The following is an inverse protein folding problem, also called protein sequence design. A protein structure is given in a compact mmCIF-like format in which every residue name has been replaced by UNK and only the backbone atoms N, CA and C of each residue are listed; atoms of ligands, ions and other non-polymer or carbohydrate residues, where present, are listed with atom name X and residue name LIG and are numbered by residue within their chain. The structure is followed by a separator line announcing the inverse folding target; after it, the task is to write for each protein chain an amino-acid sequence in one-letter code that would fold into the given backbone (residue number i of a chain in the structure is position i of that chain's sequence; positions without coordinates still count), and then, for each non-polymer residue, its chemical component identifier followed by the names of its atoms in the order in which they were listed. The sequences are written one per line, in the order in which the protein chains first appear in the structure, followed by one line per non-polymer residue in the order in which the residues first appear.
data_IF_372124392335
#
_entry.id   IF_372124392335
#
_cell.length_a   1.000
_cell.length_b   1.000
_cell.length_c   1.000
_cell.angle_alpha   90.00
_cell.angle_beta   90.00
_cell.angle_gamma   90.00
#
_symmetry.space_group_name_H-M   'P 1'
#
loop_
_entity.id
_entity.type
_entity.pdbx_description
1 polymer ?
#
# COMPACT_ATOMS: atom_id res chain seq x y z
N UNK A 1 27.72 -40.65 0.20
CA UNK A 1 27.08 -39.07 1.01
C UNK A 1 27.71 -39.26 2.15
N UNK A 2 28.45 -38.77 2.81
CA UNK A 2 29.20 -38.65 3.85
C UNK A 2 27.63 -37.92 4.62
N UNK A 3 28.32 -38.66 6.19
CA UNK A 3 27.11 -38.64 7.49
C UNK A 3 26.77 -37.51 7.66
N UNK A 4 27.91 -36.53 7.28
CA UNK A 4 27.91 -34.91 7.76
C UNK A 4 27.20 -33.96 7.18
N UNK A 5 27.31 -34.70 5.61
CA UNK A 5 26.13 -34.06 4.81
C UNK A 5 24.49 -33.56 4.80
N UNK A 6 23.81 -35.27 5.77
CA UNK A 6 22.65 -35.87 5.81
C UNK A 6 22.38 -34.95 7.41
N UNK A 7 23.10 -34.93 8.80
CA UNK A 7 23.05 -33.74 9.65
C UNK A 7 23.04 -32.26 9.16
N UNK A 8 23.83 -31.76 8.31
CA UNK A 8 23.76 -30.60 8.08
C UNK A 8 22.62 -30.31 7.21
N UNK A 9 21.90 -31.19 6.29
CA UNK A 9 20.85 -30.54 5.63
C UNK A 9 19.76 -30.67 6.49
N UNK A 10 19.51 -31.37 7.66
CA UNK A 10 18.48 -31.50 8.41
C UNK A 10 18.47 -30.59 9.32
N UNK A 11 19.27 -30.02 9.69
CA UNK A 11 19.25 -28.77 10.36
C UNK A 11 18.84 -27.13 9.29
N UNK A 12 18.77 -27.15 8.49
CA UNK A 12 18.19 -26.65 7.14
C UNK A 12 16.82 -26.97 6.99
N UNK A 13 16.48 -27.74 6.90
CA UNK A 13 14.95 -28.31 7.07
C UNK A 13 14.04 -27.66 8.26
N UNK A 14 14.66 -27.77 9.47
CA UNK A 14 14.35 -27.56 10.76
C UNK A 14 14.73 -25.75 10.88
N UNK A 15 15.12 -25.58 10.25
CA UNK A 15 15.51 -24.17 10.05
C UNK A 15 14.45 -23.19 9.04
N UNK A 16 13.97 -24.11 7.93
CA UNK A 16 13.09 -23.43 6.95
C UNK A 16 11.90 -22.97 7.27
N UNK A 17 11.19 -23.09 8.73
CA UNK A 17 9.93 -23.11 9.02
C UNK A 17 10.15 -21.83 10.17
N UNK A 18 9.30 -21.07 9.90
CA UNK A 18 9.32 -19.80 10.96
C UNK A 18 8.93 -19.91 12.31
N UNK A 19 7.80 -21.00 12.24
CA UNK A 19 7.58 -21.09 14.14
C UNK A 19 8.72 -22.07 14.59
N UNK A 20 9.36 -22.89 13.66
CA UNK A 20 10.55 -22.96 14.55
C UNK A 20 11.55 -22.58 14.68
N UNK A 21 12.02 -21.48 14.02
CA UNK A 21 12.26 -20.49 14.56
C UNK A 21 12.03 -19.82 15.81
N UNK A 22 10.69 -19.19 15.29
CA UNK A 22 10.48 -18.69 16.92
C UNK A 22 10.26 -19.28 18.00
N UNK A 23 10.34 -20.70 17.87
CA UNK A 23 10.46 -21.40 19.33
C UNK A 23 11.81 -21.40 19.88
N UNK A 24 12.95 -21.67 18.42
CA UNK A 24 14.46 -21.43 19.21
C UNK A 24 14.56 -19.90 19.75
N UNK A 25 14.45 -19.12 18.95
CA UNK A 25 14.16 -17.78 19.49
C UNK A 25 13.67 -17.12 21.21
N UNK A 26 12.88 -18.01 21.17
CA UNK A 26 11.95 -18.27 22.76
C UNK A 26 13.23 -19.00 23.52
N UNK A 27 13.46 -20.06 23.17
CA UNK A 27 14.67 -20.67 24.08
C UNK A 27 15.88 -19.66 24.42
N UNK A 28 16.16 -18.98 23.32
CA UNK A 28 17.42 -17.96 23.20
C UNK A 28 17.14 -16.76 24.12
N UNK A 29 16.02 -16.70 24.51
CA UNK A 29 15.97 -15.40 25.57
C UNK A 29 15.15 -16.28 26.49
N UNK A 30 15.23 -17.44 26.73
CA UNK A 30 14.63 -17.95 27.65
C UNK A 30 14.91 -19.72 28.02
N UNK A 31 16.07 -19.86 28.02
CA UNK A 31 16.91 -21.32 28.19
C UNK A 31 15.54 -22.40 29.30
N UNK A 32 16.06 -23.51 28.98
CA UNK A 32 15.07 -24.61 29.92
C UNK A 32 13.57 -24.47 30.44
N UNK A 33 12.90 -24.08 29.44
CA UNK A 33 11.00 -24.06 29.55
C UNK A 33 10.40 -25.68 28.98
N UNK A 34 9.27 -24.99 29.96
CA UNK A 34 8.66 -26.42 29.62
C UNK A 34 7.40 -26.82 28.58
N UNK A 35 7.09 -27.78 27.59
CA UNK A 35 6.45 -27.45 26.63
C UNK A 35 5.24 -26.58 26.83
N UNK A 36 4.73 -26.79 27.95
CA UNK A 36 3.50 -25.83 28.32
C UNK A 36 3.72 -24.41 28.19
N UNK A 37 4.84 -23.74 28.93
CA UNK A 37 5.22 -22.49 29.05
C UNK A 37 5.73 -21.88 27.28
N UNK A 38 6.30 -22.96 26.36
CA UNK A 38 6.53 -22.43 25.42
C UNK A 38 4.98 -22.49 24.31
N UNK A 39 4.17 -23.37 24.27
CA UNK A 39 2.93 -23.03 23.91
C UNK A 39 2.02 -21.60 24.92
N UNK A 40 1.82 -21.40 26.10
CA UNK A 40 1.39 -20.24 26.09
C UNK A 40 1.99 -18.96 26.18
N UNK A 41 3.05 -18.54 25.89
CA UNK A 41 3.67 -17.73 25.08
C UNK A 41 4.07 -16.81 23.88
N UNK A 42 3.30 -18.75 23.16
CA UNK A 42 3.32 -18.51 20.82
C UNK A 42 1.73 -18.37 21.02
N UNK A 43 1.28 -18.72 21.91
CA UNK A 43 -0.40 -19.20 21.50
C UNK A 43 -0.89 -20.10 20.30
N UNK A 44 0.14 -21.02 20.85
CA UNK A 44 -0.33 -22.33 19.67
C UNK A 44 -0.65 -23.28 20.53
N UNK A 45 -1.33 -24.55 19.53
CA UNK A 45 -1.72 -25.40 19.91
C UNK A 45 -1.14 -26.41 20.62
N UNK A 46 -0.76 -27.02 21.50
CA UNK A 46 -0.14 -28.25 22.26
C UNK A 46 0.30 -29.28 20.96
N UNK A 47 -0.32 -29.73 20.46
CA UNK A 47 -0.06 -30.37 19.48
C UNK A 47 1.20 -30.30 18.70
N UNK A 48 0.54 -28.70 17.52
CA UNK A 48 1.48 -28.60 16.77
C UNK A 48 2.71 -27.96 17.47
N UNK A 49 2.85 -27.49 18.60
CA UNK A 49 4.62 -27.06 19.31
C UNK A 49 5.38 -28.56 19.62
N UNK A 50 4.61 -29.43 19.92
CA UNK A 50 5.09 -31.15 20.58
C UNK A 50 5.62 -31.38 18.77
N UNK A 51 5.19 -31.02 17.98
CA UNK A 51 5.63 -31.72 16.28
C UNK A 51 6.63 -30.85 16.11
N UNK A 52 6.53 -29.64 16.12
CA UNK A 52 7.61 -28.96 15.87
C UNK A 52 8.65 -28.79 16.71
N UNK A 53 9.01 -28.82 18.16
CA UNK A 53 9.67 -29.62 18.88
C UNK A 53 10.39 -30.83 18.50
N UNK A 54 9.71 -31.87 18.13
CA UNK A 54 10.31 -33.19 17.72
C UNK A 54 11.27 -33.14 16.52
N UNK A 55 10.81 -32.37 15.41
CA UNK A 55 11.67 -31.75 13.84
C UNK A 55 13.06 -31.02 14.52
N UNK A 56 12.70 -30.20 15.59
CA UNK A 56 13.98 -29.58 15.76
C UNK A 56 15.18 -30.39 17.07
N UNK A 57 14.25 -31.37 17.75
CA UNK A 57 15.03 -32.33 18.42
C UNK A 57 16.18 -32.97 17.79
N UNK A 58 15.22 -34.21 16.70
CA UNK A 58 15.74 -34.68 15.49
C UNK A 58 16.97 -34.36 14.84
N UNK A 59 16.90 -32.83 14.51
CA UNK A 59 18.09 -32.20 13.64
C UNK A 59 18.98 -31.22 15.30
N UNK A 60 19.05 -31.88 16.54
CA UNK A 60 20.45 -31.52 17.30
C UNK A 60 20.11 -30.04 17.43
N UNK A 61 19.17 -29.16 17.18
CA UNK A 61 18.91 -27.60 17.77
C UNK A 61 18.35 -27.46 19.12
N UNK A 62 17.90 -28.66 19.45
CA UNK A 62 17.09 -28.31 21.22
C UNK A 62 17.27 -30.13 21.98
N UNK A 63 17.63 -29.95 23.08
CA UNK A 63 18.08 -30.90 23.77
C UNK A 63 16.97 -30.73 24.78
N UNK A 64 16.41 -32.08 25.38
CA UNK A 64 15.41 -32.46 26.35
C UNK A 64 16.22 -32.86 27.38
N UNK A 65 16.04 -32.44 28.51
CA UNK A 65 16.47 -32.44 30.19
C UNK A 65 15.50 -32.67 30.96
N UNK A 66 14.75 -34.14 31.37
CA UNK A 66 14.30 -34.61 33.02
C UNK A 66 14.53 -34.06 33.84
N UNK A 67 13.66 -33.26 34.50
CA UNK A 67 13.65 -32.70 35.86
C UNK A 67 12.66 -33.22 36.53
N UNK A 68 13.04 -34.30 37.37
CA UNK A 68 11.37 -35.01 38.18
C UNK A 68 10.24 -35.15 36.75
N UNK A 69 9.38 -34.73 36.93
CA UNK A 69 8.03 -35.02 36.14
C UNK A 69 8.39 -34.16 35.01
N UNK A 70 8.99 -33.06 34.72
CA UNK A 70 9.01 -32.05 33.83
C UNK A 70 10.14 -32.70 32.94
N UNK A 71 9.57 -31.98 31.40
CA UNK A 71 10.85 -32.53 30.43
C UNK A 71 10.89 -30.87 29.95
N UNK A 72 12.23 -29.86 30.32
CA UNK A 72 12.97 -29.42 29.88
C UNK A 72 13.35 -28.80 28.55
N UNK A 73 13.42 -28.11 27.82
CA UNK A 73 14.04 -28.29 26.06
C UNK A 73 14.77 -26.36 26.27
N UNK A 74 15.77 -26.87 25.66
CA UNK A 74 16.94 -26.09 25.47
C UNK A 74 17.69 -25.30 24.16
N UNK A 75 18.04 -24.75 24.11
CA UNK A 75 18.59 -24.43 22.80
C UNK A 75 20.06 -25.13 22.91
N UNK A 76 20.25 -25.82 21.43
CA UNK A 76 21.54 -26.72 21.16
C UNK A 76 22.35 -25.87 20.17
N UNK A 77 23.03 -24.65 20.24
CA UNK A 77 23.39 -23.81 19.32
C UNK A 77 24.59 -24.59 18.22
N UNK A 78 25.51 -25.45 18.84
CA UNK A 78 26.08 -26.62 18.31
C UNK A 78 26.05 -26.78 16.71
N UNK A 79 24.97 -27.06 16.44
CA UNK A 79 24.61 -27.98 14.83
C UNK A 79 24.84 -25.92 13.95
N UNK A 80 24.06 -24.98 14.90
CA UNK A 80 24.80 -23.84 13.82
C UNK A 80 26.33 -23.15 13.76
N UNK A 81 26.74 -23.58 14.91
CA UNK A 81 28.04 -22.68 15.06
C UNK A 81 28.79 -23.49 14.03
N UNK A 82 28.48 -25.21 13.88
CA UNK A 82 29.44 -25.75 13.12
C UNK A 82 29.14 -25.44 11.77
N UNK A 83 27.69 -24.98 11.00
CA UNK A 83 27.32 -24.19 9.91
C UNK A 83 28.31 -22.84 9.48
N UNK A 84 28.02 -22.19 10.56
CA UNK A 84 29.16 -20.85 11.01
C UNK A 84 30.53 -21.48 10.44
N UNK A 85 31.65 -22.55 11.02
CA UNK A 85 32.52 -22.90 11.08
C UNK A 85 32.96 -22.70 9.65
N UNK A 86 32.24 -23.84 9.26
CA UNK A 86 32.45 -24.00 7.72
C UNK A 86 32.31 -23.30 6.64
N UNK A 87 31.75 -22.62 6.67
CA UNK A 87 30.88 -21.08 5.78
C UNK A 87 31.66 -19.56 5.42
N UNK A 88 31.23 -19.30 7.30
CA UNK A 88 31.60 -17.97 7.74
C UNK A 88 32.73 -17.85 8.07
N UNK A 89 33.95 -19.07 8.78
CA UNK A 89 35.24 -18.98 9.52
C UNK A 89 36.57 -18.58 8.85
N UNK A 90 36.33 -18.30 7.26
CA UNK A 90 36.93 -18.01 6.50
C UNK A 90 37.43 -16.42 6.04
N UNK A 91 35.72 -15.58 6.28
CA UNK A 91 35.90 -14.43 6.11
C UNK A 91 35.91 -13.08 7.62
N UNK A 92 36.67 -12.51 7.15
CA UNK A 92 36.56 -11.40 8.40
C UNK A 92 35.65 -10.58 8.84
N UNK A 93 35.30 -11.11 10.11
CA UNK A 93 34.12 -11.36 11.29
C UNK A 93 34.19 -9.70 11.44
N UNK A 94 35.21 -9.00 11.69
CA UNK A 94 35.11 -7.19 11.89
C UNK A 94 34.42 -6.50 10.52
N UNK A 95 34.82 -7.02 9.70
CA UNK A 95 34.28 -6.93 8.15
C UNK A 95 33.09 -7.11 7.70
N UNK A 96 32.97 -8.25 7.96
CA UNK A 96 30.79 -8.95 8.15
C UNK A 96 30.09 -7.71 9.38
N UNK A 97 30.79 -7.72 10.33
CA UNK A 97 29.70 -7.13 11.47
C UNK A 97 29.68 -5.73 10.72
N UNK A 98 30.85 -4.72 10.18
CA UNK A 98 30.73 -3.59 9.62
C UNK A 98 29.50 -3.17 8.65
N UNK A 99 29.56 -4.50 7.95
CA UNK A 99 28.40 -4.37 6.77
C UNK A 99 27.09 -4.42 7.53
N UNK A 100 27.00 -5.39 8.49
CA UNK A 100 25.84 -5.92 9.40
C UNK A 100 25.21 -4.60 9.76
N UNK A 101 25.77 -3.39 10.89
CA UNK A 101 25.50 -2.99 10.89
C UNK A 101 25.23 -1.13 9.76
N UNK A 102 26.20 -0.67 8.63
CA UNK A 102 26.15 -0.35 7.60
C UNK A 102 24.24 -0.66 6.86
N UNK A 103 24.10 -2.07 6.94
CA UNK A 103 22.74 -2.50 6.02
C UNK A 103 21.74 -2.21 7.49
N UNK A 104 22.23 -2.36 8.60
CA UNK A 104 20.84 -2.36 9.56
C UNK A 104 20.49 -0.68 9.27
N UNK A 105 21.70 0.15 9.72
CA UNK A 105 21.74 1.54 9.47
C UNK A 105 20.66 2.33 8.45
N UNK A 106 20.90 1.57 7.44
CA UNK A 106 20.29 1.67 5.78
C UNK A 106 18.87 1.12 6.00
N UNK A 107 18.52 0.36 6.49
CA UNK A 107 17.36 -0.55 6.81
C UNK A 107 16.65 0.59 7.57
N UNK A 108 16.74 0.97 8.93
CA UNK A 108 16.54 1.66 9.59
C UNK A 108 15.93 3.40 9.13
N UNK A 109 17.09 4.19 8.43
CA UNK A 109 16.97 5.03 7.33
C UNK A 109 16.16 4.80 6.41
N UNK A 110 15.89 4.02 6.02
CA UNK A 110 14.81 3.88 5.03
C UNK A 110 13.59 3.70 5.65
N UNK A 111 13.35 2.74 7.10
CA UNK A 111 11.62 2.80 7.32
C UNK A 111 11.63 4.17 8.21
N UNK A 112 12.77 4.90 8.63
CA UNK A 112 12.48 6.43 9.47
C UNK A 112 11.89 7.25 8.54
N UNK A 113 12.55 7.23 7.33
CA UNK A 113 12.71 8.33 6.19
C UNK A 113 12.37 7.84 4.64
N UNK A 114 11.41 6.82 5.14
CA UNK A 114 10.47 6.42 3.67
C UNK A 114 9.14 7.36 4.12
N UNK A 115 9.37 7.77 2.43
CA UNK A 115 7.67 9.39 3.07
C UNK A 115 6.36 8.81 3.69
N UNK A 116 5.58 8.64 4.45
CA UNK A 116 4.42 7.95 4.92
C UNK A 116 3.79 7.78 3.50
N UNK A 117 2.68 6.81 3.16
CA UNK A 117 2.28 6.40 1.79
C UNK A 117 1.12 7.39 1.87
N UNK A 118 1.09 8.05 0.95
CA UNK A 118 -0.38 9.06 1.13
C UNK A 118 -1.16 8.31 0.76
N UNK A 119 -2.58 8.00 0.82
CA UNK A 119 -3.44 7.15 1.20
C UNK A 119 -4.09 7.90 0.41
N UNK A 120 -4.69 6.54 -1.14
CA UNK A 120 -5.38 7.18 -1.92
C UNK A 120 -6.79 7.47 -1.43
N UNK A 121 -7.67 8.54 -2.36
CA UNK A 121 -8.48 9.19 -1.70
C UNK A 121 -9.89 8.28 -2.82
N UNK A 122 -10.91 8.39 -2.18
CA UNK A 122 -12.13 7.87 -2.74
C UNK A 122 -13.19 8.43 -2.22
N UNK A 123 -14.14 9.15 -3.22
CA UNK A 123 -15.36 9.86 -2.94
C UNK A 123 -16.54 8.96 -3.80
N UNK A 124 -17.15 8.91 -3.19
CA UNK A 124 -19.04 8.24 -3.62
C UNK A 124 -19.82 9.55 -3.58
N UNK A 125 -20.79 9.54 -4.85
CA UNK A 125 -22.22 10.25 -4.55
C UNK A 125 -23.18 9.53 -5.49
N UNK A 126 -24.44 9.78 -5.71
CA UNK A 126 -25.32 9.37 -6.01
C UNK A 126 -25.95 10.46 -6.70
N UNK A 127 -26.52 10.55 -7.89
CA UNK A 127 -26.94 11.55 -8.71
C UNK A 127 -28.23 10.93 -9.43
N UNK A 128 -29.18 11.53 -9.80
CA UNK A 128 -30.47 11.04 -10.59
C UNK A 128 -30.19 11.57 -11.80
N UNK A 129 -29.83 10.63 -12.64
CA UNK A 129 -29.25 10.80 -13.91
C UNK A 129 -28.92 9.82 -14.38
N UNK A 130 -28.73 9.39 -16.21
CA UNK A 130 -28.44 8.10 -16.85
C UNK A 130 -26.95 8.10 -16.61
N UNK A 131 -26.43 6.98 -16.92
CA UNK A 131 -25.47 7.08 -17.07
C UNK A 131 -24.81 7.91 -18.02
N UNK A 132 -25.21 7.74 -19.39
CA UNK A 132 -24.69 8.79 -20.45
C UNK A 132 -25.18 10.08 -20.47
N UNK A 133 -25.78 10.88 -19.30
CA UNK A 133 -25.52 12.28 -18.83
C UNK A 133 -24.45 12.14 -17.80
N UNK A 134 -24.06 11.69 -16.77
CA UNK A 134 -22.85 11.69 -15.90
C UNK A 134 -22.02 11.62 -16.85
N UNK A 135 -21.51 10.10 -18.00
CA UNK A 135 -20.69 10.42 -19.06
C UNK A 135 -20.12 12.12 -19.79
N UNK A 136 -21.34 12.16 -20.18
CA UNK A 136 -21.50 13.16 -20.89
C UNK A 136 -21.01 14.68 -20.53
N UNK A 137 -21.69 14.53 -19.19
CA UNK A 137 -21.06 15.85 -18.12
C UNK A 137 -19.32 15.65 -17.34
N UNK A 138 -19.38 14.73 -17.90
CA UNK A 138 -17.92 14.19 -16.94
C UNK A 138 -16.39 14.32 -18.53
N UNK A 139 -17.15 14.65 -19.80
CA UNK A 139 -16.04 14.73 -21.02
C UNK A 139 -16.27 15.35 -22.21
N UNK A 140 -17.71 16.18 -21.81
CA UNK A 140 -18.11 17.47 -22.43
C UNK A 140 -17.38 18.71 -21.67
N UNK A 141 -17.03 19.83 -22.90
CA UNK A 141 -16.03 20.59 -22.62
C UNK A 141 -16.56 22.06 -22.27
N UNK A 142 -18.14 21.84 -22.82
CA UNK A 142 -18.91 22.74 -21.67
C UNK A 142 -19.49 22.75 -20.53
N UNK A 143 -20.00 21.71 -20.89
CA UNK A 143 -20.46 21.07 -19.02
C UNK A 143 -19.72 21.28 -18.15
N UNK A 144 -18.43 20.72 -18.19
CA UNK A 144 -17.42 21.17 -17.39
C UNK A 144 -16.89 22.09 -16.82
N UNK A 145 -16.97 23.23 -17.66
CA UNK A 145 -16.98 24.67 -17.62
C UNK A 145 -17.90 25.10 -16.63
N UNK A 146 -19.36 24.68 -16.73
CA UNK A 146 -20.39 25.38 -15.80
C UNK A 146 -20.26 24.99 -15.02
N UNK A 147 -19.94 23.54 -14.33
CA UNK A 147 -20.12 23.24 -13.01
C UNK A 147 -18.39 22.97 -12.07
N UNK A 148 -17.69 23.10 -12.92
CA UNK A 148 -16.21 22.61 -12.01
C UNK A 148 -15.50 24.19 -13.01
N UNK A 149 -15.70 25.21 -13.28
CA UNK A 149 -15.26 26.30 -13.67
C UNK A 149 -14.37 26.31 -15.05
N UNK A 150 -13.75 24.43 -15.18
CA UNK A 150 -12.83 24.53 -16.35
C UNK A 150 -13.74 23.67 -17.32
N UNK A 151 -13.01 23.71 -18.41
CA UNK A 151 -13.56 23.24 -19.97
C UNK A 151 -11.83 22.30 -19.51
N UNK A 152 -12.48 20.96 -19.22
CA UNK A 152 -11.99 19.41 -19.99
C UNK A 152 -11.78 19.13 -21.27
N UNK A 153 -10.69 19.17 -21.74
CA UNK A 153 -10.57 19.10 -23.38
C UNK A 153 -9.61 18.29 -23.74
N UNK A 154 -10.32 17.05 -24.64
CA UNK A 154 -9.45 15.78 -25.32
C UNK A 154 -10.23 15.20 -26.22
N UNK A 155 -9.95 14.80 -26.91
CA UNK A 155 -10.84 12.97 -27.76
C UNK A 155 -11.33 11.76 -26.98
N UNK A 156 -10.60 12.06 -25.47
CA UNK A 156 -11.33 10.69 -24.92
C UNK A 156 -11.11 9.49 -25.31
N UNK A 157 -9.63 9.09 -26.17
CA UNK A 157 -9.13 8.02 -26.32
C UNK A 157 -7.78 7.50 -25.78
N UNK A 158 -8.26 6.45 -25.37
CA UNK A 158 -6.78 5.48 -24.86
C UNK A 158 -5.48 6.39 -25.34
N UNK A 159 -4.69 6.68 -24.56
CA UNK A 159 -3.45 7.30 -24.70
C UNK A 159 -3.52 9.24 -25.12
N UNK A 160 -4.77 9.45 -25.52
CA UNK A 160 -4.60 10.92 -25.59
C UNK A 160 -4.43 11.96 -24.55
N UNK A 161 -3.79 13.00 -25.26
CA UNK A 161 -3.63 14.22 -23.78
C UNK A 161 -5.50 14.58 -23.86
N UNK A 162 -5.35 15.28 -22.42
CA UNK A 162 -5.89 16.00 -21.64
C UNK A 162 -5.60 17.06 -21.25
N UNK A 163 -6.68 18.33 -21.24
CA UNK A 163 -6.40 19.47 -20.60
C UNK A 163 -7.40 20.01 -19.80
N UNK A 164 -7.04 20.86 -18.61
CA UNK A 164 -8.00 21.32 -17.64
C UNK A 164 -8.11 22.67 -17.41
N UNK A 165 -8.60 23.45 -18.85
CA UNK A 165 -8.47 24.93 -19.09
C UNK A 165 -9.63 25.84 -18.07
N UNK A 166 -9.21 26.55 -17.60
CA UNK A 166 -9.93 27.66 -16.92
C UNK A 166 -11.15 28.23 -17.74
N UNK A 167 -12.61 28.80 -17.59
CA UNK A 167 -13.24 29.03 -18.36
C UNK A 167 -13.68 30.51 -17.74
N UNK A 168 -12.97 31.43 -17.10
CA UNK A 168 -12.86 32.70 -17.37
C UNK A 168 -12.43 33.89 -18.42
N UNK A 169 -12.27 32.35 -19.25
CA UNK A 169 -11.55 33.63 -20.50
C UNK A 169 -10.21 33.41 -20.82
N UNK A 170 -9.11 33.47 -19.89
CA UNK A 170 -7.44 33.25 -19.87
C UNK A 170 -7.12 32.22 -20.36
N UNK A 171 -7.93 31.10 -20.99
CA UNK A 171 -7.71 30.25 -21.55
C UNK A 171 -6.60 29.26 -20.99
N UNK A 172 -6.38 29.84 -19.64
CA UNK A 172 -5.05 29.08 -19.07
C UNK A 172 -5.35 27.47 -18.50
N UNK A 173 -4.15 26.60 -18.77
CA UNK A 173 -4.01 25.29 -18.85
C UNK A 173 -3.32 24.91 -16.93
N UNK A 174 -4.84 24.52 -16.38
CA UNK A 174 -3.88 24.38 -14.70
C UNK A 174 -3.77 22.82 -14.49
N UNK A 175 -4.39 21.80 -15.27
CA UNK A 175 -3.78 20.52 -15.34
C UNK A 175 -3.87 19.72 -16.47
N UNK A 176 -3.28 18.90 -16.62
CA UNK A 176 -2.74 18.32 -18.06
C UNK A 176 -3.00 17.04 -17.62
N UNK A 177 -3.11 16.04 -18.65
CA UNK A 177 -2.81 14.21 -18.38
C UNK A 177 -2.65 13.81 -19.64
N UNK A 178 -3.13 12.58 -19.58
CA UNK A 178 -3.76 11.50 -20.55
C UNK A 178 -4.58 10.61 -20.20
N UNK A 179 -5.38 10.06 -20.85
CA UNK A 179 -6.56 9.20 -21.11
C UNK A 179 -5.52 7.34 -20.63
N UNK A 180 -5.48 6.98 -19.81
CA UNK A 180 -5.10 5.70 -19.55
C UNK A 180 -6.04 4.89 -20.17
N UNK A 181 -7.35 4.57 -19.82
CA UNK A 181 -8.59 3.57 -20.29
C UNK A 181 -10.12 4.31 -20.41
N UNK A 182 -10.47 4.46 -21.28
CA UNK A 182 -11.83 4.80 -21.44
C UNK A 182 -13.25 3.01 -21.95
N UNK A 183 -14.02 3.27 -20.63
CA UNK A 183 -14.91 2.48 -21.04
C UNK A 183 -16.01 3.29 -21.28
N UNK A 184 -17.00 3.93 -21.90
CA UNK A 184 -18.30 5.04 -21.81
C UNK A 184 -19.07 3.83 -22.24
N UNK A 185 -20.51 4.01 -20.92
CA UNK A 185 -20.25 5.49 -20.66
C UNK A 185 -20.10 4.97 -18.86
N UNK A 186 -19.31 3.72 -18.70
CA UNK A 186 -19.34 3.35 -17.11
C UNK A 186 -17.77 3.76 -16.32
N UNK A 187 -16.70 3.86 -17.37
CA UNK A 187 -15.27 4.20 -16.45
C UNK A 187 -14.60 5.04 -17.45
N UNK A 188 -14.28 5.90 -16.68
CA UNK A 188 -13.10 6.78 -17.11
C UNK A 188 -11.58 6.47 -15.98
N UNK A 189 -10.37 6.68 -16.86
CA UNK A 189 -9.29 6.19 -16.03
C UNK A 189 -8.39 7.78 -16.83
N UNK A 190 -7.75 8.60 -15.99
CA UNK A 190 -6.73 9.71 -16.51
C UNK A 190 -5.88 10.07 -15.54
N UNK A 191 -4.48 10.37 -15.94
CA UNK A 191 -3.40 10.61 -15.16
C UNK A 191 -3.66 12.40 -14.69
N UNK A 192 -3.45 12.83 -14.28
CA UNK A 192 -3.57 13.96 -13.21
C UNK A 192 -2.22 15.13 -12.78
N UNK A 193 -1.98 15.61 -13.53
CA UNK A 193 -0.70 16.46 -13.24
C UNK A 193 -0.54 18.24 -13.74
N UNK A 194 0.15 18.60 -12.55
CA UNK A 194 -0.16 20.18 -12.58
C UNK A 194 0.53 20.73 -14.11
N UNK A 195 0.04 21.74 -14.81
CA UNK A 195 0.31 22.40 -15.78
C UNK A 195 1.87 22.47 -16.25
N UNK A 196 3.15 21.91 -17.10
CA UNK A 196 4.03 22.25 -17.15
C UNK A 196 5.22 23.21 -16.90
N UNK A 197 4.71 24.17 -16.22
CA UNK A 197 5.16 25.07 -15.51
C UNK A 197 6.01 24.78 -14.10
N UNK A 198 5.50 23.38 -13.49
CA UNK A 198 6.37 22.77 -12.17
C UNK A 198 7.38 22.18 -12.59
N UNK A 199 8.26 22.27 -12.19
CA UNK A 199 9.95 22.59 -12.32
C UNK A 199 10.17 20.94 -11.58
N UNK A 200 9.38 20.18 -11.54
CA UNK A 200 9.99 18.49 -11.11
C UNK A 200 9.18 17.53 -12.70
N UNK A 201 10.01 16.75 -12.39
CA UNK A 201 9.59 15.31 -13.26
C UNK A 201 8.99 14.51 -11.75
N UNK A 202 7.70 14.42 -11.71
CA UNK A 202 7.30 13.20 -11.16
C UNK A 202 6.01 12.63 -11.53
N UNK A 203 5.87 11.69 -10.73
CA UNK A 203 5.26 10.25 -11.52
C UNK A 203 3.43 11.21 -11.45
N UNK A 204 2.48 11.21 -12.35
CA UNK A 204 1.29 12.06 -12.43
C UNK A 204 0.46 11.50 -10.94
N UNK A 205 -0.18 11.62 -10.96
CA UNK A 205 -1.82 10.76 -9.95
C UNK A 205 -2.66 10.17 -11.00
N UNK A 206 -3.38 9.46 -10.58
CA UNK A 206 -3.88 8.87 -11.33
C UNK A 206 -5.63 9.27 -10.84
N UNK A 207 -6.64 9.31 -11.24
CA UNK A 207 -8.30 9.53 -11.66
C UNK A 207 -9.09 8.49 -11.68
N UNK A 208 -9.93 8.16 -11.58
CA UNK A 208 -10.38 6.78 -11.72
C UNK A 208 -12.03 7.36 -12.08
N UNK A 209 -12.85 7.52 -12.83
CA UNK A 209 -14.29 7.73 -12.52
C UNK A 209 -14.97 6.43 -12.98
N UNK A 210 -15.70 6.07 -11.91
CA UNK A 210 -16.64 4.50 -12.42
C UNK A 210 -18.06 5.51 -12.24
N UNK A 211 -18.86 4.98 -13.18
CA UNK A 211 -19.94 5.45 -13.33
C UNK A 211 -20.95 3.75 -13.25
N UNK A 212 -21.87 3.99 -12.47
CA UNK A 212 -22.62 2.63 -12.35
C UNK A 212 -24.16 2.85 -12.15
N UNK A 213 -24.51 2.78 -12.74
CA UNK A 213 -26.61 2.84 -13.01
C UNK A 213 -27.15 1.98 -12.14
N UNK A 214 -28.34 2.50 -11.08
CA UNK A 214 -29.49 1.75 -10.75
C UNK A 214 -30.13 2.37 -11.18
N UNK A 215 -31.43 1.63 -12.05
CA UNK A 215 -32.60 2.15 -12.00
C UNK A 215 -32.43 3.80 -12.65
N UNK A 216 -32.88 4.33 -11.42
CA UNK A 216 -33.10 6.06 -12.07
C UNK A 216 -31.94 6.99 -11.91
N UNK A 217 -30.94 6.26 -10.89
CA UNK A 217 -29.91 6.98 -9.84
C UNK A 217 -28.38 6.20 -10.63
N UNK A 218 -27.52 7.15 -10.86
CA UNK A 218 -26.20 6.59 -11.13
C UNK A 218 -25.31 6.47 -9.65
N UNK A 219 -24.51 5.87 -9.18
CA UNK A 219 -23.47 5.69 -8.33
C UNK A 219 -22.19 6.06 -8.93
N UNK A 220 -21.64 7.47 -8.77
CA UNK A 220 -20.74 7.80 -9.32
C UNK A 220 -19.65 7.62 -7.92
N UNK A 221 -18.18 7.38 -8.25
CA UNK A 221 -17.18 6.79 -7.21
C UNK A 221 -15.90 7.76 -8.24
N UNK A 222 -15.48 8.19 -7.43
CA UNK A 222 -13.82 9.36 -7.70
C UNK A 222 -12.93 8.43 -7.02
N UNK A 223 -11.69 7.98 -8.26
CA UNK A 223 -10.82 7.67 -6.63
C UNK A 223 -9.55 8.13 -7.55
N UNK A 224 -9.06 9.15 -6.34
CA UNK A 224 -7.44 9.25 -6.48
C UNK A 224 -6.66 9.06 -6.28
N UNK A 225 -5.65 8.22 -7.04
CA UNK A 225 -4.13 7.45 -6.61
C UNK A 225 -2.64 7.99 -6.93
N UNK A 226 -1.99 7.53 -6.04
CA UNK A 226 -0.30 8.08 -6.47
C UNK A 226 -0.44 9.62 -5.74
N UNK A 227 -1.42 10.43 -4.85
CA UNK A 227 -1.25 11.72 -4.82
C UNK A 227 0.61 11.73 -4.04
N UNK A 228 1.25 12.57 -4.30
CA UNK A 228 2.74 12.50 -3.91
C UNK A 228 2.88 13.46 -2.53
N UNK A 229 2.02 13.70 -1.96
CA UNK A 229 1.98 14.14 -0.70
C UNK A 229 0.49 14.58 -0.12
N UNK A 230 0.70 14.98 1.39
CA UNK A 230 -0.58 15.28 2.50
C UNK A 230 -1.47 16.71 2.00
N UNK A 231 -0.56 17.38 1.74
CA UNK A 231 -0.92 19.12 0.80
C UNK A 231 -1.66 18.83 -0.52
N UNK A 232 -1.88 17.37 -1.54
CA UNK A 232 -2.20 17.52 -2.44
C UNK A 232 -3.80 16.88 -1.57
N UNK A 233 -3.30 15.46 -1.18
CA UNK A 233 -4.85 14.79 -0.31
C UNK A 233 -5.35 15.78 0.10
N UNK A 234 -4.83 16.92 0.62
CA UNK A 234 -5.96 18.10 1.46
C UNK A 234 -6.64 18.78 0.50
N UNK A 235 -6.29 19.21 -0.62
CA UNK A 235 -6.52 19.78 -1.64
C UNK A 235 -7.73 18.40 -2.33
N UNK A 236 -7.43 18.06 -2.47
CA UNK A 236 -8.24 16.52 -3.57
C UNK A 236 -9.45 16.80 -2.34
N UNK A 237 -9.71 16.44 -1.03
CA UNK A 237 -10.21 15.80 -0.21
C UNK A 237 -11.66 17.21 -0.06
N UNK A 238 -10.97 18.55 -0.50
CA UNK A 238 -11.63 19.71 -0.18
C UNK A 238 -12.65 19.45 -1.67
N UNK A 239 -11.57 19.70 -2.22
CA UNK A 239 -11.89 19.67 -4.16
C UNK A 239 -13.02 18.79 -4.34
N UNK A 240 -12.96 17.71 -4.44
CA UNK A 240 -13.65 16.53 -5.17
C UNK A 240 -15.21 16.41 -4.36
N UNK A 241 -15.42 16.53 -3.43
CA UNK A 241 -16.74 16.81 -3.12
C UNK A 241 -17.59 17.96 -2.89
N UNK A 242 -16.30 19.33 -3.34
CA UNK A 242 -17.22 20.47 -4.02
C UNK A 242 -17.55 20.45 -5.27
N UNK A 243 -16.77 19.93 -6.32
CA UNK A 243 -16.89 19.63 -7.67
C UNK A 243 -18.47 18.99 -7.71
N UNK A 244 -18.12 18.09 -7.45
CA UNK A 244 -19.18 16.84 -7.38
C UNK A 244 -20.84 17.40 -6.97
N UNK A 245 -20.69 18.09 -6.30
CA UNK A 245 -22.15 18.38 -5.72
C UNK A 245 -22.36 19.54 -6.54
N UNK A 246 -21.58 20.12 -7.28
CA UNK A 246 -21.63 20.99 -8.15
C UNK A 246 -22.51 20.41 -9.24
N UNK A 247 -21.82 19.51 -10.33
CA UNK A 247 -22.05 18.05 -11.20
C UNK A 247 -23.42 17.83 -10.78
N UNK A 248 -23.67 16.93 -9.41
CA UNK A 248 -24.69 16.76 -9.09
C UNK A 248 -26.10 17.74 -9.35
N UNK A 249 -26.25 18.90 -8.68
CA UNK A 249 -26.91 19.74 -8.75
C UNK A 249 -27.73 20.12 -10.16
N UNK A 250 -26.33 20.37 -11.11
CA UNK A 250 -26.81 20.76 -12.51
C UNK A 250 -27.41 19.50 -13.31
N UNK A 251 -26.86 18.48 -12.97
CA UNK A 251 -27.54 17.12 -13.43
C UNK A 251 -29.10 16.74 -13.05
N UNK A 252 -29.36 17.12 -11.95
CA UNK A 252 -30.58 16.70 -11.01
C UNK A 252 -31.74 18.27 -11.52
N UNK A 253 -30.97 19.28 -11.63
CA UNK A 253 -32.10 20.70 -11.31
C UNK A 253 -31.85 21.46 -12.61
N UNK A 254 -30.87 21.11 -12.95
CA UNK A 254 -30.50 21.89 -14.48
C UNK A 254 -29.30 23.24 -14.43
N UNK A 255 -29.40 23.51 -12.84
CA UNK A 255 -28.30 24.71 -12.69
C UNK A 255 -27.22 24.03 -11.16
N UNK A 256 -26.64 24.87 -11.69
CA UNK A 256 -25.19 24.67 -10.70
C UNK A 256 -25.50 25.30 -9.22
N UNK A 257 -25.14 25.30 -8.24
CA UNK A 257 -25.18 25.97 -6.90
C UNK A 257 -24.78 27.32 -6.84
N UNK A 258 -25.31 28.03 -6.41
CA UNK A 258 -25.77 29.67 -6.44
C UNK A 258 -24.28 30.20 -6.14
N UNK A 259 -23.02 29.38 -5.37
CA UNK A 259 -22.30 29.86 -4.97
C UNK A 259 -21.28 28.97 -5.37
N UNK A 260 -19.81 29.23 -5.92
CA UNK A 260 -18.81 28.19 -5.98
C UNK A 260 -18.64 27.19 -4.74
N UNK A 261 -18.79 26.22 -4.23
CA UNK A 261 -18.15 25.61 -3.41
C UNK A 261 -17.42 25.55 -2.59
N UNK A 262 -15.65 25.94 -3.38
CA UNK A 262 -14.72 25.85 -3.22
C UNK A 262 -14.11 26.95 -3.06
N UNK A 263 -15.03 27.52 -3.18
CA UNK A 263 -14.88 28.98 -2.25
C UNK A 263 -14.90 29.47 -0.60
N UNK A 264 -15.61 28.25 -0.45
CA UNK A 264 -16.13 27.91 0.88
C UNK A 264 -14.64 27.51 1.76
N UNK A 265 -13.88 26.96 1.33
CA UNK A 265 -12.63 26.55 1.68
C UNK A 265 -11.31 27.79 1.90
N UNK A 266 -11.76 28.49 1.02
CA UNK A 266 -10.79 30.11 1.16
C UNK A 266 -11.16 31.04 2.15
N UNK A 267 -12.30 31.02 2.52
CA UNK A 267 -12.73 32.51 3.24
C UNK A 267 -12.34 31.75 5.11
N UNK A 268 -11.79 30.65 5.36
CA UNK A 268 -11.09 30.35 6.82
C UNK A 268 -9.76 30.68 6.65
N UNK A 269 -8.97 31.12 6.08
CA UNK A 269 -7.87 31.59 5.97
C UNK A 269 -7.16 32.64 5.74
#
# INVERSE_FOLDING_TARGET
MSLEATATDSVFKALADPTRRLLLDRLREHNGQTLRALCERLDMARQSATQHLDILVRANLVTVVRRGRERLHYLNPAPIHEIEQRWISGFDKPRLQAISVIKHQAEEYAMTNAPTPVPDYVYVTYIRASAEQVWQALTDADLTARYWGHANVSDWQPGSAWEHRRADGSGKVDVVGRVLDTVPPTRLVITFDDAPDAQSPREPSVVTFLVEPHQDIVRLTVTHEKLPNQEMLGGISAGWPAVLANLKSMLETGEVLPQAPWEMSRADT
#
